data_IF_003362502292
#
_entry.id   IF_003362502292
#
_cell.length_a   1.000
_cell.length_b   1.000
_cell.length_c   1.000
_cell.angle_alpha   90.00
_cell.angle_beta   90.00
_cell.angle_gamma   90.00
#
_symmetry.space_group_name_H-M   'P 1'
#
loop_
_entity.id
_entity.type
_entity.pdbx_description
1 polymer ?
#
# COMPACT_ATOMS: atom_id res chain seq x y z
N UNK A 1 -64.89 -21.21 2.81
CA UNK A 1 -63.84 -20.19 3.42
C UNK A 1 -62.96 -20.24 3.00
N UNK A 2 -62.34 -19.81 2.02
CA UNK A 2 -60.71 -20.12 1.83
C UNK A 2 -59.91 -18.87 2.71
N UNK A 3 -59.12 -19.17 3.80
CA UNK A 3 -58.27 -18.26 4.17
C UNK A 3 -57.14 -17.81 3.67
N UNK A 4 -56.70 -16.79 2.64
CA UNK A 4 -55.58 -16.37 1.90
C UNK A 4 -55.05 -16.02 3.08
N UNK A 5 -53.75 -16.52 3.16
CA UNK A 5 -52.20 -16.24 4.29
C UNK A 5 -51.79 -14.73 3.55
N UNK A 6 -51.70 -13.93 3.62
CA UNK A 6 -50.72 -12.71 3.27
C UNK A 6 -49.54 -13.07 4.00
N UNK A 7 -48.58 -13.34 3.31
CA UNK A 7 -46.97 -13.39 3.37
C UNK A 7 -46.54 -11.67 3.64
N UNK A 8 -46.35 -11.36 4.46
CA UNK A 8 -45.78 -9.92 4.77
C UNK A 8 -44.38 -10.03 4.51
N UNK A 9 -43.60 -9.47 3.15
CA UNK A 9 -42.31 -9.44 2.97
C UNK A 9 -41.58 -8.37 3.82
N UNK A 10 -41.24 -8.31 5.03
CA UNK A 10 -40.18 -7.70 6.08
C UNK A 10 -39.02 -7.31 4.86
N UNK A 11 -38.75 -6.53 3.55
CA UNK A 11 -37.66 -6.45 3.31
C UNK A 11 -36.71 -5.55 4.71
N UNK A 12 -35.80 -6.36 4.65
CA UNK A 12 -34.89 -5.52 6.23
C UNK A 12 -33.91 -4.50 5.07
N UNK A 13 -34.57 -3.12 5.13
CA UNK A 13 -33.43 -2.24 4.58
C UNK A 13 -32.03 -2.50 5.68
N UNK A 14 -31.03 -3.27 5.22
CA UNK A 14 -29.93 -3.04 6.25
C UNK A 14 -29.31 -1.62 5.68
N UNK A 15 -28.38 -0.78 6.60
CA UNK A 15 -28.64 0.21 6.47
C UNK A 15 -26.99 0.13 5.17
N UNK A 16 -26.85 0.30 3.90
CA UNK A 16 -25.85 0.48 3.15
C UNK A 16 -24.87 1.69 3.77
N UNK A 17 -23.88 1.10 4.47
CA UNK A 17 -22.79 2.13 5.13
C UNK A 17 -22.76 2.53 4.07
N UNK A 18 -22.66 4.19 3.70
CA UNK A 18 -22.53 5.02 3.09
C UNK A 18 -21.23 5.80 3.87
N UNK A 19 -19.86 5.44 3.18
CA UNK A 19 -18.53 5.91 3.63
C UNK A 19 -18.19 6.96 3.13
N UNK A 20 -17.98 8.10 3.59
CA UNK A 20 -17.72 9.56 3.10
C UNK A 20 -16.72 9.33 2.01
N UNK A 21 -16.14 9.81 0.80
CA UNK A 21 -15.08 9.93 0.11
C UNK A 21 -14.63 11.35 0.08
N UNK A 22 -13.89 11.69 0.69
CA UNK A 22 -12.71 13.01 0.25
C UNK A 22 -12.18 13.17 -0.79
N UNK A 23 -12.31 13.81 -2.26
CA UNK A 23 -11.46 14.01 -3.12
C UNK A 23 -11.89 15.33 -3.70
N UNK A 24 -11.21 15.92 -4.99
CA UNK A 24 -12.02 16.70 -5.75
C UNK A 24 -12.03 16.24 -7.52
N UNK A 25 -13.65 16.59 -7.63
CA UNK A 25 -13.81 16.52 -9.42
C UNK A 25 -13.49 15.98 -9.90
N UNK A 26 -11.79 16.73 -10.45
CA UNK A 26 -10.54 16.28 -10.81
C UNK A 26 -9.60 14.96 -10.49
N UNK A 27 -10.02 14.62 -9.74
CA UNK A 27 -9.53 13.21 -9.11
C UNK A 27 -10.28 12.03 -9.60
N UNK A 28 -11.66 12.30 -9.76
CA UNK A 28 -12.87 11.07 -10.16
C UNK A 28 -12.26 11.21 -11.71
N UNK A 29 -12.27 12.29 -12.42
CA UNK A 29 -12.31 12.30 -13.73
C UNK A 29 -10.90 11.49 -14.09
N UNK A 30 -10.00 11.81 -13.21
CA UNK A 30 -8.64 11.30 -13.64
C UNK A 30 -8.86 9.74 -13.45
N UNK A 31 -9.05 9.49 -12.67
CA UNK A 31 -9.27 7.24 -12.22
C UNK A 31 -10.10 7.03 -13.26
N UNK A 32 -11.04 7.56 -13.89
CA UNK A 32 -11.71 7.00 -14.71
C UNK A 32 -11.11 6.83 -16.19
N UNK A 33 -10.19 8.48 -16.27
CA UNK A 33 -9.44 8.08 -17.81
C UNK A 33 -8.31 6.87 -17.26
N UNK A 34 -7.52 6.61 -16.05
CA UNK A 34 -6.40 5.92 -16.26
C UNK A 34 -7.24 4.59 -16.72
N UNK A 35 -8.70 4.22 -15.60
CA UNK A 35 -8.73 3.01 -15.55
C UNK A 35 -9.55 2.31 -17.47
N UNK A 36 -9.71 3.58 -17.88
CA UNK A 36 -10.00 3.00 -19.29
C UNK A 36 -8.59 3.31 -20.46
N UNK A 37 -7.84 3.63 -20.19
CA UNK A 37 -6.40 3.52 -20.51
C UNK A 37 -5.39 1.95 -20.24
N UNK A 38 -5.55 1.98 -18.69
CA UNK A 38 -5.36 0.93 -18.25
C UNK A 38 -5.71 -0.60 -18.75
N UNK A 39 -7.06 -0.25 -19.23
CA UNK A 39 -7.69 -1.57 -19.67
C UNK A 39 -7.18 -1.72 -21.14
N UNK A 40 -6.97 -0.73 -21.93
CA UNK A 40 -6.61 -0.52 -23.26
C UNK A 40 -5.58 -1.38 -23.88
N UNK A 41 -4.32 -1.63 -22.82
CA UNK A 41 -2.77 -2.08 -22.65
C UNK A 41 -3.17 -3.36 -23.01
N UNK A 42 -2.17 -4.11 -23.46
CA UNK A 42 -1.55 -5.68 -23.62
C UNK A 42 -2.01 -5.96 -23.03
N UNK A 43 -2.03 -7.25 -22.87
CA UNK A 43 -2.22 -8.54 -21.62
C UNK A 43 -1.26 -8.74 -20.88
N UNK A 44 -0.08 -8.67 -21.28
CA UNK A 44 1.31 -8.67 -21.09
C UNK A 44 1.86 -7.12 -19.98
N UNK A 45 1.56 -6.35 -20.30
CA UNK A 45 1.79 -5.11 -19.67
C UNK A 45 1.89 -5.51 -18.05
N UNK A 46 2.51 -4.75 -17.53
CA UNK A 46 2.52 -4.06 -15.94
C UNK A 46 1.97 -3.17 -15.60
N UNK A 47 0.94 -3.10 -15.42
CA UNK A 47 -0.17 -2.49 -15.06
C UNK A 47 0.18 -1.58 -13.83
N UNK A 48 0.91 -1.97 -12.89
CA UNK A 48 1.46 -1.48 -11.78
C UNK A 48 2.32 -0.15 -11.88
N UNK A 49 3.19 -0.86 -13.24
CA UNK A 49 4.22 0.05 -13.51
C UNK A 49 3.76 1.59 -14.84
N UNK A 50 2.75 0.70 -15.33
CA UNK A 50 2.00 1.61 -16.26
C UNK A 50 1.24 3.01 -14.95
N UNK A 51 0.78 2.29 -13.90
CA UNK A 51 0.27 3.11 -13.28
C UNK A 51 1.16 4.30 -12.73
N UNK A 52 1.76 3.96 -12.23
CA UNK A 52 2.76 4.56 -11.57
C UNK A 52 4.08 5.36 -12.19
N UNK A 53 3.65 5.16 -13.48
CA UNK A 53 4.60 5.93 -14.15
C UNK A 53 3.51 7.15 -14.60
N UNK A 54 2.76 7.44 -14.62
CA UNK A 54 1.38 8.09 -14.54
C UNK A 54 1.60 9.30 -13.35
N UNK A 55 1.92 9.02 -12.82
CA UNK A 55 2.37 9.99 -11.54
C UNK A 55 3.49 10.70 -11.39
N UNK A 56 4.76 10.58 -12.18
CA UNK A 56 6.06 11.25 -12.17
C UNK A 56 5.84 12.51 -12.15
N UNK A 57 6.02 13.05 -11.21
CA UNK A 57 6.82 14.73 -11.56
C UNK A 57 5.32 15.60 -10.34
N UNK A 58 4.53 14.31 -9.77
CA UNK A 58 3.70 14.83 -9.06
C UNK A 58 4.45 15.25 -7.44
N UNK A 59 3.91 16.47 -6.58
CA UNK A 59 4.27 16.88 -5.34
C UNK A 59 4.26 15.82 -4.64
N UNK A 60 5.49 15.54 -3.55
CA UNK A 60 5.16 14.91 -2.51
C UNK A 60 4.75 15.80 -1.24
N UNK A 61 3.83 15.05 -0.38
CA UNK A 61 3.01 16.16 0.47
C UNK A 61 2.29 14.43 1.23
N UNK A 62 3.06 14.85 2.22
CA UNK A 62 2.77 13.58 3.54
C UNK A 62 1.79 13.98 4.47
N UNK A 63 1.19 13.34 5.40
CA UNK A 63 -0.22 13.12 5.65
C UNK A 63 -1.19 13.90 5.30
N UNK A 64 -1.54 13.63 3.93
CA UNK A 64 -3.31 14.28 3.37
C UNK A 64 -4.32 13.13 3.49
N UNK A 65 -3.85 12.02 4.31
CA UNK A 65 -5.38 10.84 4.87
C UNK A 65 -5.28 11.50 6.10
N UNK A 66 -4.73 12.51 6.83
CA UNK A 66 -5.92 13.02 8.19
C UNK A 66 -6.57 14.18 7.77
N UNK A 67 -7.31 14.30 8.53
CA UNK A 67 -8.30 15.01 8.67
C UNK A 67 -8.27 16.14 9.79
N UNK A 68 -8.67 17.25 10.14
CA UNK A 68 -8.71 18.23 11.06
C UNK A 68 -9.49 17.74 12.35
N UNK A 69 -10.87 17.21 12.21
CA UNK A 69 -12.08 16.92 12.57
C UNK A 69 -11.64 15.99 13.20
N UNK A 70 -10.29 14.69 12.77
CA UNK A 70 -10.36 12.98 13.29
C UNK A 70 -10.87 12.31 12.49
N UNK A 71 -12.17 12.48 12.21
CA UNK A 71 -12.87 11.80 11.27
C UNK A 71 -12.20 10.85 10.41
N UNK A 72 -12.43 9.60 10.55
CA UNK A 72 -11.64 9.20 9.22
C UNK A 72 -12.87 8.68 7.72
N UNK A 73 -12.09 9.02 6.73
CA UNK A 73 -12.59 8.98 5.58
C UNK A 73 -11.79 8.61 4.55
N UNK A 74 -12.33 7.85 3.78
CA UNK A 74 -11.53 7.67 2.49
C UNK A 74 -11.35 8.67 1.52
N UNK A 75 -9.97 9.28 2.03
CA UNK A 75 -9.35 9.87 0.87
C UNK A 75 -8.64 9.69 -0.68
N UNK A 76 -9.07 10.42 -1.26
CA UNK A 76 -8.78 9.99 -2.68
C UNK A 76 -7.60 11.35 -2.89
N UNK A 77 -6.59 11.79 -2.77
CA UNK A 77 -5.83 12.57 -3.85
C UNK A 77 -4.70 12.14 -5.07
N UNK A 78 -5.23 12.07 -6.62
CA UNK A 78 -4.22 12.38 -7.24
C UNK A 78 -3.56 13.38 -7.42
N UNK A 79 -3.55 15.05 -6.88
CA UNK A 79 -2.55 15.38 -7.20
C UNK A 79 -1.49 15.77 -6.22
N UNK A 80 -1.00 15.45 -5.18
CA UNK A 80 0.44 14.85 -4.55
C UNK A 80 -0.09 13.81 -3.45
N UNK A 81 0.87 13.60 -3.63
CA UNK A 81 1.48 12.31 -2.82
C UNK A 81 2.83 11.83 -2.15
N UNK A 82 2.12 11.37 -0.83
CA UNK A 82 3.56 10.06 -0.47
C UNK A 82 3.83 8.97 -0.66
N UNK A 83 4.88 7.91 -0.07
CA UNK A 83 4.88 7.06 -0.55
C UNK A 83 3.82 5.86 -0.70
N UNK A 84 3.32 5.76 0.68
CA UNK A 84 2.25 4.81 1.28
C UNK A 84 0.82 4.73 0.25
N UNK A 85 0.68 6.52 -0.35
CA UNK A 85 -0.47 6.62 -0.82
C UNK A 85 -0.27 6.67 -2.32
N UNK A 86 1.01 6.72 -2.74
CA UNK A 86 1.48 6.24 -4.03
C UNK A 86 0.89 5.06 -4.37
N UNK A 87 1.86 3.90 -3.33
CA UNK A 87 1.28 2.38 -3.54
C UNK A 87 0.38 2.51 -3.73
N UNK A 88 -0.93 2.68 -2.81
CA UNK A 88 -2.17 2.29 -2.73
C UNK A 88 -2.83 2.80 -3.78
N UNK A 89 -2.80 3.90 -4.38
CA UNK A 89 -3.47 4.57 -5.58
C UNK A 89 -2.89 3.27 -6.80
N UNK A 90 -1.29 3.11 -6.97
CA UNK A 90 -1.06 2.33 -7.78
C UNK A 90 -1.86 1.05 -7.93
N UNK A 91 -1.65 0.55 -6.52
CA UNK A 91 -2.48 -0.70 -6.31
C UNK A 91 -4.03 -0.95 -6.61
N UNK A 92 -4.32 0.11 -6.39
CA UNK A 92 -5.93 -0.43 -6.57
C UNK A 92 -6.41 0.13 -8.03
N UNK A 93 -6.10 0.87 -8.67
CA UNK A 93 -6.14 0.88 -10.33
C UNK A 93 -5.82 -0.31 -10.91
N UNK A 94 -4.43 -0.70 -10.34
CA UNK A 94 -4.24 -2.07 -10.94
C UNK A 94 -5.49 -3.39 -10.43
N UNK A 95 -5.91 -3.46 -9.30
CA UNK A 95 -6.85 -4.27 -9.17
C UNK A 95 -8.33 -3.95 -9.65
N UNK A 96 -8.79 -2.82 -9.80
CA UNK A 96 -10.00 -2.07 -10.33
C UNK A 96 -10.23 -2.82 -11.96
N UNK A 97 -8.73 -2.55 -13.12
CA UNK A 97 -8.46 -3.13 -14.11
C UNK A 97 -8.26 -4.67 -14.43
N UNK A 98 -8.07 -5.04 -13.55
CA UNK A 98 -8.12 -6.28 -13.97
C UNK A 98 -8.92 -6.97 -13.57
N UNK A 99 -9.86 -6.86 -12.41
CA UNK A 99 -11.37 -7.06 -12.15
C UNK A 99 -12.06 -6.83 -13.22
N UNK A 100 -12.10 -5.96 -14.50
CA UNK A 100 -13.27 -5.21 -14.94
C UNK A 100 -13.58 -3.76 -14.64
N UNK A 101 -13.07 -3.55 -13.73
CA UNK A 101 -13.72 -1.97 -13.17
C UNK A 101 -13.07 -0.56 -14.16
N UNK A 102 -14.40 0.31 -14.45
CA UNK A 102 -14.24 1.52 -15.41
C UNK A 102 -14.59 2.64 -14.75
N UNK A 103 -15.39 2.72 -13.57
CA UNK A 103 -15.46 3.29 -12.79
C UNK A 103 -15.12 4.17 -11.31
N UNK A 104 -15.62 5.24 -11.00
CA UNK A 104 -14.55 5.81 -10.07
C UNK A 104 -15.42 5.27 -8.39
N UNK A 105 -16.27 4.00 -8.58
CA UNK A 105 -16.80 3.52 -7.74
C UNK A 105 -16.02 2.08 -7.50
N UNK A 106 -14.74 1.78 -8.42
CA UNK A 106 -14.22 0.43 -8.22
C UNK A 106 -13.24 0.70 -8.27
N UNK A 107 -12.73 1.75 -8.32
CA UNK A 107 -11.59 2.33 -8.15
C UNK A 107 -11.45 2.59 -6.47
N UNK A 108 -12.47 3.07 -5.92
CA UNK A 108 -13.05 3.52 -4.19
C UNK A 108 -12.93 2.27 -3.64
N UNK A 109 -13.94 1.09 -4.12
CA UNK A 109 -14.00 -0.35 -3.57
C UNK A 109 -12.41 -0.51 -3.39
N UNK A 110 -11.27 -0.74 -4.16
CA UNK A 110 -10.34 -1.67 -3.89
C UNK A 110 -9.55 -0.76 -3.35
N UNK A 111 -9.81 0.64 -3.42
CA UNK A 111 -8.87 1.71 -2.42
C UNK A 111 -9.29 1.09 -1.18
N UNK A 112 -10.37 1.62 -0.74
CA UNK A 112 -10.93 0.73 0.67
C UNK A 112 -10.45 -0.80 0.97
N UNK A 113 -10.48 -1.56 -0.06
CA UNK A 113 -10.04 -2.75 0.31
C UNK A 113 -8.72 -2.92 0.52
N UNK A 114 -7.87 -2.47 0.55
CA UNK A 114 -6.09 -2.33 0.36
C UNK A 114 -6.22 -1.33 1.69
N UNK A 115 -6.24 -0.45 1.75
CA UNK A 115 -6.04 0.43 3.27
C UNK A 115 -6.79 0.16 4.42
N UNK A 116 -7.78 -0.48 4.63
CA UNK A 116 -8.30 -0.59 5.30
C UNK A 116 -8.27 -1.98 5.63
N UNK A 117 -8.15 -2.39 7.40
CA UNK A 117 -7.98 -3.74 7.61
C UNK A 117 -9.66 -4.66 7.01
N UNK A 118 -9.38 -5.51 6.60
CA UNK A 118 -10.38 -6.89 6.04
C UNK A 118 -11.67 -5.76 5.16
N UNK A 119 -10.89 -4.63 4.70
CA UNK A 119 -11.15 -3.55 3.80
C UNK A 119 -12.83 -3.27 4.22
N UNK A 120 -12.80 -2.54 5.62
CA UNK A 120 -13.58 -2.20 6.23
C UNK A 120 -13.23 -1.00 6.94
N UNK A 121 -13.53 0.42 6.40
CA UNK A 121 -13.35 1.67 7.22
C UNK A 121 -14.60 1.38 9.21
N UNK A 122 -13.59 1.67 9.95
CA UNK A 122 -14.19 1.95 11.05
C UNK A 122 -13.24 2.71 12.42
N UNK A 123 -13.32 3.77 11.93
CA UNK A 123 -12.60 4.62 12.65
C UNK A 123 -10.71 5.22 12.53
N UNK A 124 -10.14 5.51 13.08
CA UNK A 124 -8.43 5.95 12.63
C UNK A 124 -7.93 4.31 12.67
N UNK A 125 -8.20 3.35 13.94
CA UNK A 125 -7.21 2.23 14.14
C UNK A 125 -7.47 0.93 13.06
N UNK A 126 -8.91 1.50 12.22
CA UNK A 126 -8.98 0.35 11.18
C UNK A 126 -8.56 0.93 9.81
N UNK A 127 -7.36 1.95 10.02
CA UNK A 127 -6.54 2.05 8.98
C UNK A 127 -5.14 0.99 8.55
N UNK A 128 -4.57 0.42 8.12
CA UNK A 128 -3.59 -0.09 7.97
C UNK A 128 -2.30 0.92 8.35
N UNK A 129 -1.77 1.31 9.51
CA UNK A 129 -0.86 1.87 9.90
C UNK A 129 0.82 1.56 9.30
N UNK A 130 1.15 0.42 9.61
CA UNK A 130 1.87 -0.07 9.24
C UNK A 130 2.31 -0.92 8.01
N UNK A 131 3.28 -0.96 7.48
CA UNK A 131 2.70 -1.49 6.07
C UNK A 131 2.79 -2.98 6.67
N UNK A 132 3.42 -4.12 7.44
CA UNK A 132 3.17 -5.02 7.75
C UNK A 132 1.94 -5.31 7.95
N UNK A 133 1.09 -4.77 8.33
CA UNK A 133 -0.33 -4.67 8.93
C UNK A 133 -0.86 -4.78 7.53
N UNK A 134 -0.66 -4.16 6.58
CA UNK A 134 -1.09 -3.70 4.54
C UNK A 134 -1.21 -4.60 4.27
N UNK A 135 0.32 -5.75 4.06
CA UNK A 135 0.51 -6.49 3.67
C UNK A 135 -0.41 -7.96 4.06
N UNK A 136 -0.87 -8.23 5.50
CA UNK A 136 -1.17 -9.30 6.18
C UNK A 136 -2.73 -9.48 5.47
N UNK A 137 -3.29 -8.09 5.75
CA UNK A 137 -4.67 -7.71 5.52
C UNK A 137 -4.81 -8.04 4.04
N UNK A 138 -4.16 -7.38 3.35
CA UNK A 138 -4.03 -7.87 1.66
C UNK A 138 -4.10 -9.72 1.11
N UNK A 139 -3.09 -10.35 1.84
CA UNK A 139 -2.83 -11.33 1.90
C UNK A 139 -3.92 -12.14 2.10
N UNK A 140 -4.66 -11.83 3.24
CA UNK A 140 -5.47 -12.45 3.76
C UNK A 140 -6.72 -12.83 2.44
N UNK A 141 -6.82 -11.45 1.83
CA UNK A 141 -7.93 -11.51 0.96
C UNK A 141 -7.34 -11.62 -0.55
N UNK A 142 -6.47 -12.23 -0.59
CA UNK A 142 -5.95 -12.73 -2.00
C UNK A 142 -5.36 -11.77 -2.92
N UNK A 143 -5.36 -10.05 -2.26
CA UNK A 143 -5.00 -9.27 -3.31
C UNK A 143 -3.79 -9.09 -3.45
N UNK A 144 -2.78 -9.44 -3.13
CA UNK A 144 -1.09 -9.11 -3.32
C UNK A 144 -0.63 -11.00 -2.49
N UNK A 145 0.39 -10.90 -2.52
CA UNK A 145 1.32 -11.95 -2.21
C UNK A 145 2.81 -11.24 -1.87
N UNK A 146 3.26 -11.56 -1.17
CA UNK A 146 4.68 -11.56 -0.53
C UNK A 146 5.71 -12.69 -1.29
N UNK A 147 6.91 -11.89 -1.35
CA UNK A 147 7.46 -12.51 -2.70
C UNK A 147 8.20 -13.67 -1.38
N UNK A 148 8.30 -14.78 -0.65
CA UNK A 148 9.21 -14.98 -0.12
C UNK A 148 10.39 -15.90 -0.77
N UNK A 149 10.28 -16.52 -1.98
CA UNK A 149 11.31 -16.91 -2.38
C UNK A 149 11.13 -18.61 -2.25
N UNK A 150 11.16 -19.29 -3.46
CA UNK A 150 11.35 -21.04 -2.90
C UNK A 150 12.64 -21.33 -2.53
N UNK A 151 12.57 -22.03 -1.09
CA UNK A 151 13.99 -22.68 -0.13
C UNK A 151 14.46 -23.76 -1.37
N UNK A 152 14.27 -23.62 -2.72
CA UNK A 152 14.94 -24.80 -3.33
C UNK A 152 15.74 -23.76 -4.74
N UNK A 153 15.51 -22.69 -4.67
CA UNK A 153 16.17 -21.58 -5.78
C UNK A 153 17.79 -21.57 -4.88
N UNK A 154 18.81 -21.75 -6.46
CA UNK A 154 19.92 -21.90 -6.11
C UNK A 154 20.69 -20.15 -5.30
N UNK A 155 20.06 -18.92 -5.89
CA UNK A 155 20.16 -17.92 -4.96
C UNK A 155 19.21 -17.38 -4.87
N UNK A 156 18.92 -18.19 -3.33
CA UNK A 156 17.55 -17.63 -2.37
C UNK A 156 18.33 -16.16 -1.56
N UNK A 157 17.59 -14.74 -1.99
CA UNK A 157 17.84 -13.50 -2.03
C UNK A 157 17.51 -13.34 -0.21
N UNK A 158 16.61 -14.00 0.29
CA UNK A 158 15.44 -13.64 1.87
C UNK A 158 16.56 -14.17 2.88
N UNK A 159 17.73 -13.99 3.22
CA UNK A 159 19.00 -14.20 3.94
C UNK A 159 18.37 -13.76 5.59
N UNK A 160 17.98 -12.59 5.67
CA UNK A 160 17.79 -12.08 6.68
C UNK A 160 16.09 -11.79 7.35
N UNK A 161 15.87 -11.41 8.68
CA UNK A 161 14.98 -11.69 9.10
C UNK A 161 14.80 -10.39 10.12
N UNK A 162 13.15 -10.08 10.06
CA UNK A 162 13.01 -8.38 11.51
C UNK A 162 12.28 -9.21 12.09
N UNK A 163 12.16 -9.21 12.98
CA UNK A 163 11.02 -9.26 14.35
C UNK A 163 10.30 -7.90 14.51
N UNK A 164 9.21 -7.88 14.08
CA UNK A 164 8.43 -7.31 14.03
C UNK A 164 8.37 -6.43 15.56
N UNK A 165 8.40 -5.30 15.90
CA UNK A 165 8.08 -4.86 17.25
C UNK A 165 7.40 -3.62 17.09
N UNK A 166 6.52 -3.01 17.06
CA UNK A 166 5.72 -2.13 16.56
C UNK A 166 5.01 -1.39 17.73
N UNK A 167 5.50 -0.58 17.98
CA UNK A 167 5.10 0.61 18.68
C UNK A 167 5.41 2.18 18.52
N UNK A 168 5.58 2.66 17.28
CA UNK A 168 6.46 3.81 17.32
C UNK A 168 5.03 4.77 17.20
N UNK A 169 3.92 4.74 16.88
CA UNK A 169 2.17 5.64 17.26
C UNK A 169 2.11 6.04 18.13
N UNK A 170 1.83 4.76 19.59
CA UNK A 170 1.54 4.59 20.48
C UNK A 170 2.65 5.48 21.36
N UNK A 171 3.57 4.96 21.25
CA UNK A 171 5.29 6.32 21.86
C UNK A 171 5.19 7.57 21.42
N UNK A 172 4.62 7.98 20.23
CA UNK A 172 4.63 9.44 19.53
C UNK A 172 3.36 9.89 19.83
N UNK A 173 2.98 9.22 20.23
CA UNK A 173 0.87 9.42 19.81
C UNK A 173 1.05 11.51 19.68
N UNK A 174 1.85 12.27 20.34
CA UNK A 174 1.49 13.94 20.02
C UNK A 174 1.95 13.86 18.74
N UNK A 175 2.60 13.01 18.16
CA UNK A 175 2.76 13.83 16.49
C UNK A 175 1.71 13.15 15.71
N UNK A 176 0.32 12.66 16.31
CA UNK A 176 -0.73 11.99 15.62
C UNK A 176 -2.23 12.88 16.17
N UNK A 177 -2.91 13.81 15.52
CA UNK A 177 -3.75 14.35 15.82
C UNK A 177 -5.29 13.51 16.42
N UNK A 178 -5.44 12.65 15.96
CA UNK A 178 -6.30 11.63 16.39
C UNK A 178 -6.03 11.13 17.54
N UNK A 179 -5.14 10.09 17.71
CA UNK A 179 -4.76 10.04 18.79
C UNK A 179 -4.09 10.04 20.07
N UNK A 180 -3.49 11.75 19.63
CA UNK A 180 -2.93 12.55 20.61
C UNK A 180 -4.77 12.97 21.05
N UNK A 181 -5.68 13.05 21.06
CA UNK A 181 -6.99 13.46 21.44
C UNK A 181 -8.19 12.41 21.65
N UNK A 182 -7.90 11.56 21.26
CA UNK A 182 -9.32 10.15 21.49
C UNK A 182 -8.53 9.22 22.17
N UNK A 183 -8.51 8.51 23.00
CA UNK A 183 -8.27 7.68 24.06
C UNK A 183 -8.49 6.32 23.38
N UNK A 184 -9.54 6.15 23.00
CA UNK A 184 -10.67 5.20 22.40
C UNK A 184 -9.56 4.42 21.02
N UNK A 185 -9.14 5.55 20.18
CA UNK A 185 -8.78 5.03 19.21
C UNK A 185 -7.56 4.81 19.39
N UNK A 186 -6.10 6.00 20.17
CA UNK A 186 -5.15 5.47 20.68
C UNK A 186 -5.00 4.04 21.44
N UNK A 187 -5.78 3.55 22.21
CA UNK A 187 -5.87 2.06 22.57
C UNK A 187 -6.10 0.97 21.47
N UNK A 188 -7.57 1.27 20.44
CA UNK A 188 -7.46 0.49 19.66
C UNK A 188 -6.12 0.76 18.63
N UNK A 189 -5.50 1.50 18.34
CA UNK A 189 -3.80 1.88 17.53
C UNK A 189 -2.82 0.71 18.51
N UNK A 190 -2.31 0.69 19.75
CA UNK A 190 -1.68 0.55 20.41
C UNK A 190 -1.88 -1.29 20.38
N UNK A 191 -3.00 -1.75 20.30
CA UNK A 191 -4.09 -3.10 20.45
C UNK A 191 -3.63 -3.81 19.05
N UNK A 192 -3.38 -2.53 18.07
CA UNK A 192 -2.68 -3.18 16.62
C UNK A 192 -1.52 -3.62 16.26
N UNK A 193 -1.16 -2.54 17.22
CA UNK A 193 0.28 -2.56 17.54
C UNK A 193 1.21 -4.19 17.99
N UNK A 194 0.35 -4.55 19.10
CA UNK A 194 0.73 -5.27 19.67
C UNK A 194 0.19 -6.90 18.89
N UNK A 195 -0.72 -6.48 18.43
CA UNK A 195 -1.24 -8.26 17.50
C UNK A 195 0.05 -8.36 16.42
N UNK A 196 0.82 -7.44 15.91
CA UNK A 196 1.74 -8.08 14.80
C UNK A 196 3.07 -8.07 15.28
N UNK A 197 3.53 -7.25 16.27
CA UNK A 197 4.86 -7.44 16.98
C UNK A 197 5.33 -9.20 17.55
N UNK A 198 6.21 -8.90 17.60
CA UNK A 198 7.07 -10.53 17.78
C UNK A 198 6.51 -11.35 16.66
N UNK A 199 5.87 -11.26 15.43
CA UNK A 199 6.27 -11.91 13.88
C UNK A 199 7.34 -11.87 13.09
N UNK A 200 8.17 -12.79 12.69
CA UNK A 200 9.19 -12.68 11.84
C UNK A 200 9.03 -12.61 10.51
N UNK A 201 9.67 -11.63 9.74
CA UNK A 201 9.59 -12.00 8.75
C UNK A 201 10.78 -11.40 7.71
N UNK A 202 10.90 -12.50 7.16
CA UNK A 202 12.01 -12.27 5.54
C UNK A 202 12.38 -11.29 4.64
N UNK A 203 13.23 -10.78 4.91
CA UNK A 203 14.07 -9.77 3.78
C UNK A 203 15.29 -10.13 3.21
N UNK A 204 15.25 -9.63 1.63
CA UNK A 204 16.78 -9.27 0.89
C UNK A 204 17.23 -7.72 1.76
N UNK A 205 18.46 -8.67 2.20
CA UNK A 205 18.94 -7.34 2.71
C UNK A 205 19.84 -6.11 1.88
N UNK A 206 20.22 -5.19 2.31
CA UNK A 206 20.71 -4.02 1.60
C UNK A 206 21.60 -4.35 0.67
N UNK A 207 22.89 -5.07 1.22
CA UNK A 207 24.02 -5.85 0.68
C UNK A 207 23.76 -6.73 -0.45
N UNK A 208 22.70 -7.29 -0.51
CA UNK A 208 22.02 -8.13 -1.77
C UNK A 208 21.37 -7.24 -3.05
N UNK A 209 21.28 -6.12 -2.40
CA UNK A 209 20.36 -4.99 -3.63
C UNK A 209 21.04 -4.75 -4.64
N UNK A 210 22.31 -4.61 -4.53
CA UNK A 210 23.49 -4.45 -6.04
C UNK A 210 23.45 -5.54 -6.51
N UNK A 211 22.54 -6.96 -6.82
CA UNK A 211 23.10 -7.75 -7.55
C UNK A 211 22.16 -7.62 -8.80
N UNK A 212 22.53 -8.24 -10.04
CA UNK A 212 21.98 -8.34 -11.17
C UNK A 212 20.57 -9.17 -11.00
N UNK A 213 19.72 -8.65 -12.23
CA UNK A 213 18.72 -9.37 -12.32
C UNK A 213 18.18 -10.79 -12.07
N UNK A 214 19.56 -11.06 -12.89
CA UNK A 214 19.56 -12.83 -12.95
C UNK A 214 19.34 -13.46 -11.66
N UNK A 215 20.43 -12.81 -10.07
CA UNK A 215 20.31 -13.71 -8.75
C UNK A 215 19.14 -13.01 -7.77
N UNK A 216 18.32 -11.56 -8.53
CA UNK A 216 17.23 -10.76 -7.67
C UNK A 216 15.93 -11.28 -8.59
N UNK A 217 15.97 -12.22 -9.98
CA UNK A 217 15.29 -13.32 -10.42
C UNK A 217 13.61 -12.93 -10.00
N UNK A 218 13.19 -13.39 -8.61
CA UNK A 218 11.87 -12.93 -8.02
C UNK A 218 11.56 -11.83 -7.60
N UNK A 219 12.24 -10.79 -7.84
CA UNK A 219 11.90 -9.61 -8.16
C UNK A 219 11.00 -9.36 -9.67
N UNK A 220 10.33 -8.56 -10.05
CA UNK A 220 10.07 -8.04 -11.27
C UNK A 220 9.43 -6.48 -11.12
N UNK A 221 9.60 -5.87 -12.83
CA UNK A 221 8.98 -4.61 -12.36
C UNK A 221 7.77 -4.52 -12.49
N UNK A 222 7.14 -3.86 -11.69
CA UNK A 222 6.16 -3.68 -10.93
C UNK A 222 5.76 -3.86 -9.61
N UNK A 223 6.48 -4.48 -8.86
CA UNK A 223 6.41 -5.16 -7.27
C UNK A 223 6.84 -3.93 -6.47
N UNK A 224 5.91 -4.15 -5.30
CA UNK A 224 6.28 -3.14 -4.59
C UNK A 224 7.26 -3.69 -3.76
N UNK A 225 8.13 -2.41 -3.36
CA UNK A 225 9.08 -2.67 -2.58
C UNK A 225 9.07 -1.72 -1.34
N UNK A 226 9.17 -2.44 -0.23
CA UNK A 226 8.86 -2.02 1.30
C UNK A 226 10.32 -2.07 2.07
N UNK A 227 11.24 -1.19 2.25
CA UNK A 227 12.58 -0.60 2.93
C UNK A 227 12.10 -1.08 4.24
N UNK A 228 12.83 -1.45 4.34
CA UNK A 228 12.87 -2.30 5.69
C UNK A 228 13.58 -1.52 6.83
N UNK A 229 13.30 -1.39 8.01
CA UNK A 229 14.01 -0.06 8.91
C UNK A 229 14.63 -0.90 10.15
N UNK A 230 15.82 -0.36 10.75
CA UNK A 230 16.03 -0.51 11.65
C UNK A 230 16.01 0.43 12.87
N UNK A 231 15.04 1.26 12.12
CA UNK A 231 14.05 2.54 13.45
C UNK A 231 13.39 1.76 14.62
N UNK A 232 13.41 2.12 15.77
CA UNK A 232 12.30 1.70 16.70
C UNK A 232 11.03 1.53 16.78
N UNK A 233 10.44 0.72 16.71
CA UNK A 233 8.72 0.74 16.51
C UNK A 233 8.17 0.92 15.24
N UNK A 234 9.37 0.37 14.15
CA UNK A 234 8.77 0.76 13.19
C UNK A 234 9.37 -0.55 11.92
N UNK A 235 8.39 -0.59 10.94
CA UNK A 235 8.50 -1.95 10.33
C UNK A 235 9.30 -1.34 9.11
N UNK A 236 9.12 -0.38 8.66
CA UNK A 236 9.23 -0.24 7.26
C UNK A 236 9.86 1.24 7.29
N UNK A 237 10.61 2.21 6.61
CA UNK A 237 10.72 3.56 6.55
C UNK A 237 10.43 4.10 4.98
N UNK A 238 9.90 3.30 3.96
CA UNK A 238 9.55 3.82 2.82
C UNK A 238 9.12 3.24 1.69
N UNK A 239 8.22 3.25 0.83
CA UNK A 239 7.89 2.65 0.16
C UNK A 239 7.92 2.67 -1.23
N UNK A 240 7.74 2.21 -2.57
CA UNK A 240 8.06 2.33 -4.00
C UNK A 240 7.50 1.21 -4.55
N UNK A 241 7.57 1.43 -5.67
CA UNK A 241 7.73 0.34 -6.94
C UNK A 241 9.29 -0.17 -8.22
N UNK A 242 9.41 -1.41 -7.97
CA UNK A 242 10.36 -1.87 -8.73
C UNK A 242 10.44 -1.83 -10.28
N UNK A 243 11.55 -1.26 -10.56
CA UNK A 243 11.34 -0.63 -12.23
C UNK A 243 13.28 -1.27 -12.29
N UNK A 244 13.46 -2.51 -13.56
CA UNK A 244 14.85 -2.94 -13.80
C UNK A 244 15.22 -1.94 -14.98
N UNK A 245 16.28 -1.79 -14.50
CA UNK A 245 17.18 -0.33 -15.54
C UNK A 245 17.39 -1.23 -16.55
N UNK A 246 18.13 -0.44 -17.41
CA UNK A 246 18.68 -0.72 -18.56
C UNK A 246 20.14 -1.42 -18.38
N UNK A 247 20.57 -0.28 -17.68
CA UNK A 247 21.93 -1.14 -16.84
C UNK A 247 21.95 -2.14 -15.73
N UNK A 248 20.61 -3.03 -16.23
CA UNK A 248 20.72 -4.67 -14.97
C UNK A 248 20.18 -4.18 -14.34
N UNK A 249 20.19 -3.20 -13.23
CA UNK A 249 20.31 -2.64 -11.57
C UNK A 249 18.74 -2.52 -11.28
N UNK A 250 18.29 -2.79 -10.05
CA UNK A 250 17.18 -2.41 -9.45
C UNK A 250 16.95 -1.15 -9.45
N UNK A 251 15.69 -0.02 -9.66
CA UNK A 251 15.53 1.16 -9.34
C UNK A 251 14.62 1.14 -8.53
N UNK A 252 14.28 2.19 -7.69
CA UNK A 252 12.75 3.02 -7.03
C UNK A 252 12.66 4.07 -7.49
N UNK A 253 10.77 3.24 -8.20
CA UNK A 253 9.81 4.74 -8.26
C UNK A 253 8.78 4.72 -7.31
N UNK A 254 9.22 6.31 -6.65
CA UNK A 254 8.61 6.10 -5.23
C UNK A 254 8.18 7.86 -5.22
N UNK A 255 7.49 7.63 -4.50
CA UNK A 255 7.60 9.63 -4.03
C UNK A 255 8.54 10.12 -2.76
N UNK A 256 9.32 10.58 -3.60
CA UNK A 256 10.53 10.83 -2.80
C UNK A 256 10.14 12.55 -2.08
N UNK A 257 10.20 12.27 -1.10
CA UNK A 257 10.27 12.97 0.31
C UNK A 257 11.30 14.53 0.10
N UNK A 258 12.60 13.75 -0.30
CA UNK A 258 13.96 14.39 -0.70
C UNK A 258 14.04 14.92 -2.43
N UNK A 259 13.50 14.46 -3.38
CA UNK A 259 12.85 15.08 -4.34
C UNK A 259 11.72 16.52 -4.42
N UNK A 260 10.89 15.88 -3.01
CA UNK A 260 10.05 16.73 -3.35
C UNK A 260 8.60 16.28 -4.18
N UNK A 261 8.76 14.93 -4.56
CA UNK A 261 8.31 15.02 -5.67
C UNK A 261 8.09 13.29 -6.19
N UNK A 262 7.31 12.93 -6.77
CA UNK A 262 7.38 11.34 -7.47
C UNK A 262 8.21 11.14 -8.62
N UNK A 263 9.47 10.01 -8.38
CA UNK A 263 10.19 10.09 -9.75
C UNK A 263 11.11 8.91 -9.49
N UNK A 264 11.15 8.55 -10.62
CA UNK A 264 11.87 6.99 -10.79
C UNK A 264 13.33 7.35 -10.68
N UNK A 265 14.36 7.13 -9.41
CA UNK A 265 15.62 7.56 -8.95
C UNK A 265 16.47 7.14 -10.32
N UNK A 266 17.40 8.36 -10.40
CA UNK A 266 18.31 7.62 -11.25
C UNK A 266 19.58 7.02 -10.54
N UNK A 267 19.75 6.49 -9.40
CA UNK A 267 20.80 6.22 -9.05
C UNK A 267 19.93 4.43 -8.70
N UNK A 268 20.94 3.42 -8.66
CA UNK A 268 20.33 2.14 -8.31
C UNK A 268 19.96 1.92 -6.90
N UNK A 269 18.53 1.47 -6.70
CA UNK A 269 18.19 1.02 -5.29
C UNK A 269 19.31 0.99 -3.83
N UNK A 270 20.35 0.16 -4.60
CA UNK A 270 21.76 -0.62 -3.58
C UNK A 270 22.28 0.71 -3.40
N UNK A 271 22.33 1.47 -4.00
CA UNK A 271 23.00 3.16 -3.61
C UNK A 271 22.10 4.25 -3.27
N UNK A 272 20.62 3.59 -3.20
CA UNK A 272 20.16 4.88 -2.74
C UNK A 272 20.32 4.52 -1.18
N UNK A 273 19.98 2.50 -0.87
CA UNK A 273 20.16 2.56 0.41
C UNK A 273 21.43 2.88 1.25
N UNK A 274 22.67 2.82 0.34
CA UNK A 274 23.87 3.12 1.05
C UNK A 274 23.69 4.77 1.54
N UNK A 275 22.80 5.71 1.22
CA UNK A 275 22.84 7.06 1.59
C UNK A 275 21.75 6.75 2.95
N UNK A 276 20.93 5.96 3.21
CA UNK A 276 20.02 5.47 3.84
C UNK A 276 20.20 4.09 4.50
N UNK A 277 21.28 4.54 6.00
CA UNK A 277 21.77 3.42 6.68
C UNK A 277 20.68 2.56 7.64
N UNK A 278 19.73 3.42 8.22
CA UNK A 278 18.65 2.59 9.00
C UNK A 278 17.73 2.13 7.70
N UNK A 279 17.94 2.18 6.28
CA UNK A 279 17.21 1.05 5.74
C UNK A 279 18.10 -0.26 5.11
N UNK A 280 17.75 -1.00 6.16
CA UNK A 280 18.66 -2.71 6.48
C UNK A 280 18.18 -3.30 5.23
N UNK A 281 16.97 -3.20 4.38
CA UNK A 281 16.52 -4.30 3.02
C UNK A 281 15.76 -3.77 2.88
N UNK A 282 15.19 -4.74 2.20
CA UNK A 282 13.84 -4.83 1.31
C UNK A 282 13.08 -6.15 1.70
N UNK A 283 11.16 -5.99 1.55
CA UNK A 283 10.20 -6.72 1.13
C UNK A 283 9.99 -6.58 0.20
N UNK A 284 9.29 -7.71 -0.77
CA UNK A 284 8.82 -7.71 -1.99
C UNK A 284 7.44 -8.14 -1.78
N UNK A 285 6.70 -7.23 -2.45
CA UNK A 285 5.16 -7.41 -2.82
C UNK A 285 4.88 -7.67 -3.93
N UNK A 286 4.16 -8.58 -4.18
CA UNK A 286 3.15 -8.71 -5.82
C UNK A 286 1.63 -8.59 -5.73
N UNK A 287 1.49 -7.97 -6.35
CA UNK A 287 -0.24 -7.78 -6.95
C UNK A 287 -0.80 -8.98 -7.40
N UNK A 288 -1.74 -9.23 -7.11
CA UNK A 288 -2.21 -11.10 -7.17
C UNK A 288 -2.85 -10.45 -8.55
N UNK A 289 -2.68 -11.18 -9.75
CA UNK A 289 -3.64 -11.51 -11.02
C UNK A 289 -4.78 -11.46 -10.77
#
# INVERSE_FOLDING_TARGET
MRRTLSLLLCLLLLPVASWAVRYEKSDSIRVEALLRDGAALPADSSLMLYYARQFLGLPYVGRTLESEDGREELVVNLRQMDCTTLVETVTALTLATRHGGRHWADFCNWLLAIRYFDGQMNGYASRCHYFSQWIASAERRGLVSEVKGGTGQRHYPFTQVQKLDLHYMSHHRSAYPVIGSDEAEAVRVAKREQEFSGQQVRYIPASLTGKGRRELSCIQDGDILALVTSRDGLDVSHLGIAVWGSDGRLHLLNASSISHRVVLDSVPLYRYLQKHPSSVGIRVIRVCR
#
